data_IF_156893869735
#
_entry.id   IF_156893869735
#
_cell.length_a   1.000
_cell.length_b   1.000
_cell.length_c   1.000
_cell.angle_alpha   90.00
_cell.angle_beta   90.00
_cell.angle_gamma   90.00
#
_symmetry.space_group_name_H-M   'P 1'
#
loop_
_entity.id
_entity.type
_entity.pdbx_description
1 polymer ?
#
# COMPACT_ATOMS: atom_id res chain seq x y z
N UNK A 1 -24.82 19.77 -5.47
CA UNK A 1 -23.78 19.36 -4.93
C UNK A 1 -22.97 18.98 -5.75
N UNK A 2 -21.37 19.18 -6.28
CA UNK A 2 -20.98 18.69 -7.20
C UNK A 2 -20.03 17.85 -6.56
N UNK A 3 -20.42 16.68 -7.18
CA UNK A 3 -19.49 15.66 -6.57
C UNK A 3 -18.55 15.12 -7.69
N UNK A 4 -17.47 16.21 -8.34
CA UNK A 4 -16.37 16.06 -9.00
C UNK A 4 -14.98 15.74 -8.02
N UNK A 5 -15.17 14.82 -7.24
CA UNK A 5 -14.27 14.14 -6.10
C UNK A 5 -13.42 12.85 -6.92
N UNK A 6 -12.22 13.04 -7.68
CA UNK A 6 -11.66 11.77 -8.82
C UNK A 6 -10.93 10.83 -7.69
N UNK A 7 -11.69 9.65 -7.33
CA UNK A 7 -11.67 9.35 -6.37
C UNK A 7 -10.52 7.90 -6.85
N UNK A 8 -9.35 7.78 -6.34
CA UNK A 8 -8.51 6.69 -7.57
C UNK A 8 -8.92 5.37 -6.64
N UNK A 9 -9.37 4.94 -7.66
CA UNK A 9 -9.70 3.16 -7.37
C UNK A 9 -8.55 2.14 -7.46
N UNK A 10 -7.48 2.33 -6.40
CA UNK A 10 -6.34 1.51 -6.31
C UNK A 10 -6.46 -0.05 -7.13
N UNK A 11 -8.02 -0.57 -6.53
CA UNK A 11 -8.15 -1.65 -6.59
C UNK A 11 -8.35 -2.82 -7.78
N UNK A 12 -8.37 -1.56 -9.27
CA UNK A 12 -8.61 -1.24 -10.35
C UNK A 12 -7.34 -1.50 -11.52
N UNK A 13 -7.26 -2.14 -12.03
CA UNK A 13 -6.33 -2.46 -12.84
C UNK A 13 -6.38 -2.87 -14.43
N UNK A 14 -6.07 -2.11 -15.26
CA UNK A 14 -6.55 -1.83 -16.60
C UNK A 14 -5.09 -2.75 -17.39
N UNK A 15 -5.42 -3.77 -18.37
CA UNK A 15 -4.85 -4.65 -19.13
C UNK A 15 -4.93 -4.08 -20.73
N UNK A 16 -3.96 -3.37 -21.08
CA UNK A 16 -3.76 -3.33 -22.73
C UNK A 16 -3.97 -4.12 -23.88
N UNK A 17 -3.40 -5.38 -23.28
CA UNK A 17 -3.51 -6.34 -24.27
C UNK A 17 -4.94 -6.86 -24.27
N UNK A 18 -5.38 -7.22 -23.56
CA UNK A 18 -6.99 -7.02 -23.42
C UNK A 18 -7.54 -5.77 -23.53
N UNK A 19 -7.36 -5.46 -23.50
CA UNK A 19 -8.35 -3.75 -23.28
C UNK A 19 -9.83 -3.89 -22.37
N UNK A 20 -9.21 -4.55 -21.43
CA UNK A 20 -10.55 -4.59 -20.22
C UNK A 20 -9.67 -4.86 -18.42
N UNK A 21 -10.57 -3.77 -17.93
CA UNK A 21 -10.26 -3.70 -16.28
C UNK A 21 -10.24 -4.96 -15.80
N UNK A 22 -9.68 -5.29 -14.87
CA UNK A 22 -9.76 -6.28 -13.92
C UNK A 22 -9.48 -5.84 -12.65
N UNK A 23 -10.46 -6.59 -11.58
CA UNK A 23 -10.19 -6.14 -10.00
C UNK A 23 -9.12 -7.42 -9.61
N UNK A 24 -8.33 -6.50 -8.91
CA UNK A 24 -7.02 -6.99 -8.37
C UNK A 24 -7.59 -8.08 -7.19
N UNK A 25 -8.17 -7.53 -5.92
CA UNK A 25 -8.15 -8.52 -4.85
C UNK A 25 -9.42 -9.56 -5.32
N UNK A 26 -9.98 -9.47 -6.27
CA UNK A 26 -11.06 -10.29 -6.72
C UNK A 26 -10.25 -11.41 -7.56
N UNK A 27 -9.12 -10.80 -8.18
CA UNK A 27 -8.45 -11.45 -9.12
C UNK A 27 -7.43 -12.67 -8.11
N UNK A 28 -7.12 -11.66 -6.99
CA UNK A 28 -6.29 -12.82 -5.83
C UNK A 28 -6.89 -13.43 -5.10
N UNK A 29 -7.87 -13.20 -4.98
CA UNK A 29 -8.84 -14.27 -3.37
C UNK A 29 -10.07 -14.58 -3.84
N UNK A 30 -10.24 -14.11 -4.60
CA UNK A 30 -12.03 -14.74 -5.47
C UNK A 30 -12.00 -16.49 -5.59
N UNK A 31 -12.92 -16.67 -5.09
CA UNK A 31 -13.10 -18.31 -5.64
C UNK A 31 -13.76 -18.59 -7.12
N UNK A 32 -12.94 -19.82 -7.95
CA UNK A 32 -13.41 -19.71 -8.99
C UNK A 32 -14.62 -20.26 -9.53
N UNK A 33 -15.40 -20.31 -8.19
CA UNK A 33 -17.04 -20.58 -8.88
C UNK A 33 -17.67 -19.53 -8.89
N UNK A 34 -17.29 -18.50 -8.70
CA UNK A 34 -17.89 -17.16 -8.66
C UNK A 34 -17.47 -16.30 -9.77
N UNK A 35 -18.36 -16.47 -11.00
CA UNK A 35 -17.83 -16.03 -12.34
C UNK A 35 -18.33 -14.47 -12.30
N UNK A 36 -17.40 -13.37 -12.41
CA UNK A 36 -17.58 -11.89 -11.98
C UNK A 36 -17.28 -11.50 -12.94
N UNK A 37 -17.51 -10.49 -13.96
CA UNK A 37 -16.70 -9.57 -14.96
C UNK A 37 -15.68 -9.29 -14.60
N UNK A 38 -15.09 -9.13 -13.41
CA UNK A 38 -13.76 -8.54 -13.27
C UNK A 38 -12.37 -9.23 -12.84
N UNK A 39 -13.19 -10.65 -13.30
CA UNK A 39 -12.01 -11.81 -12.57
C UNK A 39 -11.30 -12.65 -13.81
N UNK A 40 -12.71 -12.93 -14.73
CA UNK A 40 -12.47 -14.17 -15.77
C UNK A 40 -11.40 -13.17 -16.76
N UNK A 41 -12.62 -12.72 -18.20
CA UNK A 41 -11.80 -12.39 -19.05
C UNK A 41 -11.64 -10.90 -19.35
N UNK A 42 -12.32 -10.25 -18.15
CA UNK A 42 -11.88 -8.58 -17.54
C UNK A 42 -13.33 -7.84 -17.89
N UNK A 43 -13.59 -6.40 -17.59
CA UNK A 43 -14.72 -5.87 -17.89
C UNK A 43 -13.61 -4.65 -18.94
N UNK A 44 -14.68 -5.10 -20.11
CA UNK A 44 -14.55 -3.99 -21.13
C UNK A 44 -16.07 -3.09 -21.96
N UNK A 45 -17.11 -3.67 -21.17
CA UNK A 45 -18.06 -2.42 -21.13
C UNK A 45 -18.12 -1.42 -21.02
N UNK A 46 -17.45 -0.15 -21.57
CA UNK A 46 -17.11 1.22 -21.92
C UNK A 46 -18.73 1.66 -21.88
N UNK A 47 -19.84 1.39 -22.10
CA UNK A 47 -21.07 1.69 -22.29
C UNK A 47 -21.65 2.71 -20.87
N UNK A 48 -20.92 1.75 -19.65
CA UNK A 48 -21.69 2.55 -18.59
C UNK A 48 -21.23 2.04 -17.43
N UNK A 49 -19.48 2.24 -16.87
CA UNK A 49 -18.45 1.77 -16.82
C UNK A 49 -18.56 2.04 -15.06
N UNK A 50 -19.20 3.55 -14.88
CA UNK A 50 -19.21 3.85 -13.44
C UNK A 50 -20.53 3.05 -12.78
N UNK A 51 -21.49 3.02 -13.71
CA UNK A 51 -22.40 1.63 -12.92
C UNK A 51 -22.03 0.38 -12.69
N UNK A 52 -21.60 0.11 -13.25
CA UNK A 52 -21.06 -1.79 -13.35
C UNK A 52 -20.19 -1.36 -11.94
N UNK A 53 -18.83 -0.49 -12.53
CA UNK A 53 -17.77 -0.69 -11.56
C UNK A 53 -18.19 0.32 -9.72
N UNK A 54 -19.62 0.59 -9.55
CA UNK A 54 -19.87 0.93 -8.20
C UNK A 54 -20.65 -0.45 -7.91
N UNK A 55 -21.65 -0.79 -8.96
CA UNK A 55 -22.25 -2.17 -8.47
C UNK A 55 -21.68 -3.62 -7.98
N UNK A 56 -19.96 -3.69 -8.52
CA UNK A 56 -19.23 -4.00 -8.12
C UNK A 56 -18.64 -4.12 -6.92
N UNK A 57 -18.16 -2.48 -6.89
CA UNK A 57 -16.99 -2.33 -5.24
C UNK A 57 -18.34 -2.23 -4.09
N UNK A 58 -19.82 -2.39 -4.09
CA UNK A 58 -20.31 -2.76 -3.29
C UNK A 58 -20.89 -4.03 -2.92
N UNK A 59 -20.64 -4.45 -3.67
CA UNK A 59 -20.84 -6.16 -3.37
C UNK A 59 -20.08 -6.70 -2.50
N UNK A 60 -20.78 -7.90 -2.01
CA UNK A 60 -20.15 -8.73 -0.66
C UNK A 60 -19.01 -9.00 -1.31
N UNK A 61 -18.49 -10.03 -2.27
CA UNK A 61 -17.79 -10.76 -2.70
C UNK A 61 -16.49 -10.12 -2.84
N UNK A 62 -16.38 -8.59 -3.64
CA UNK A 62 -15.36 -7.62 -3.23
C UNK A 62 -15.09 -7.01 -2.20
N UNK A 63 -16.31 -7.00 -1.25
CA UNK A 63 -15.43 -6.23 0.25
C UNK A 63 -14.49 -7.17 1.08
N UNK A 64 -15.15 -9.02 0.72
CA UNK A 64 -14.56 -9.96 1.19
C UNK A 64 -12.84 -9.92 1.11
N UNK A 65 -12.80 -9.88 -0.75
CA UNK A 65 -11.46 -10.04 -0.87
C UNK A 65 -10.45 -8.87 -0.68
N UNK A 66 -11.54 -7.30 -0.54
CA UNK A 66 -11.08 -6.32 -0.09
C UNK A 66 -10.05 -6.74 0.99
N UNK A 67 -11.17 -7.02 2.37
CA UNK A 67 -10.76 -7.71 3.35
C UNK A 67 -9.55 -8.33 3.81
N UNK A 68 -9.96 -9.63 2.99
CA UNK A 68 -8.42 -10.43 2.90
C UNK A 68 -7.18 -9.97 2.61
N UNK A 69 -6.97 -9.09 1.38
CA UNK A 69 -6.17 -8.31 0.56
C UNK A 69 -5.51 -7.33 2.45
N UNK A 70 -6.42 -6.65 3.01
CA UNK A 70 -6.21 -6.02 4.11
C UNK A 70 -5.76 -6.68 5.13
N UNK A 71 -6.12 -8.09 5.33
CA UNK A 71 -5.81 -8.41 6.54
C UNK A 71 -4.48 -9.43 6.28
N UNK A 72 -4.38 -10.02 5.13
CA UNK A 72 -2.89 -10.22 4.86
C UNK A 72 -1.60 -9.03 4.41
N UNK A 73 -2.29 -8.19 4.56
CA UNK A 73 -1.46 -6.93 4.41
C UNK A 73 -0.63 -6.22 5.28
N UNK A 74 -1.49 -7.02 7.10
CA UNK A 74 -1.20 -6.48 7.86
C UNK A 74 -0.43 -7.65 8.99
N UNK A 75 -0.89 -8.74 8.29
CA UNK A 75 0.26 -9.86 9.13
C UNK A 75 1.29 -10.07 9.07
N UNK A 76 1.81 -10.66 10.17
CA UNK A 76 3.44 -10.65 10.52
C UNK A 76 3.69 -11.84 9.73
N UNK A 77 5.41 -11.90 9.54
CA UNK A 77 5.88 -12.60 8.81
C UNK A 77 5.79 -11.87 7.37
N UNK A 78 5.30 -10.89 6.82
CA UNK A 78 5.54 -10.89 5.38
C UNK A 78 7.17 -10.11 4.81
N UNK A 79 7.43 -10.87 3.51
CA UNK A 79 8.49 -10.82 3.25
C UNK A 79 9.01 -9.22 3.31
N UNK A 80 8.25 -8.21 3.12
CA UNK A 80 8.26 -6.34 3.54
C UNK A 80 8.35 -5.93 4.99
N UNK A 81 8.28 -7.19 5.47
CA UNK A 81 8.10 -6.84 7.13
C UNK A 81 9.23 -6.03 7.64
N UNK A 82 10.35 -6.29 7.15
CA UNK A 82 11.58 -5.56 7.51
C UNK A 82 11.76 -4.04 6.63
N UNK A 83 11.50 -4.07 5.60
CA UNK A 83 11.21 -2.96 5.14
C UNK A 83 10.66 -2.14 5.14
N UNK A 84 9.02 -2.36 5.83
CA UNK A 84 8.01 -1.42 6.72
C UNK A 84 8.26 -1.02 7.83
N UNK A 85 9.38 -1.59 8.64
CA UNK A 85 10.01 -1.60 9.64
C UNK A 85 10.91 -0.03 9.45
N UNK A 86 11.93 -0.43 8.71
CA UNK A 86 12.94 1.07 8.30
C UNK A 86 12.38 2.29 7.67
N UNK A 87 11.18 1.93 6.88
CA UNK A 87 10.52 2.97 6.78
C UNK A 87 10.01 3.54 7.28
N UNK A 88 9.57 3.12 8.59
CA UNK A 88 8.52 3.46 9.59
C UNK A 88 9.36 4.38 10.30
N UNK A 89 10.67 3.82 10.56
CA UNK A 89 11.89 4.63 11.59
C UNK A 89 12.29 6.01 10.64
N UNK A 90 12.05 5.77 9.86
CA UNK A 90 12.92 7.47 8.53
C UNK A 90 11.57 7.53 8.44
N UNK A 91 10.13 7.61 8.44
CA UNK A 91 8.92 8.73 8.55
C UNK A 91 9.49 9.40 10.10
N UNK A 92 9.54 8.71 10.75
CA UNK A 92 9.11 9.30 12.29
C UNK A 92 10.28 10.10 12.74
N UNK A 93 12.07 9.51 12.51
CA UNK A 93 12.91 10.46 12.05
C UNK A 93 12.62 12.21 11.11
N UNK A 94 12.23 11.98 10.91
CA UNK A 94 11.85 13.15 9.90
C UNK A 94 11.16 14.03 9.96
N UNK A 95 9.84 13.27 10.40
CA UNK A 95 8.77 13.45 11.38
C UNK A 95 9.49 14.51 12.56
N UNK A 96 10.02 13.87 13.48
CA UNK A 96 10.89 14.63 14.62
C UNK A 96 11.32 16.09 14.41
N UNK A 97 12.42 15.47 13.47
CA UNK A 97 12.92 17.08 12.59
C UNK A 97 12.23 18.17 12.62
N UNK A 98 11.44 17.66 11.81
CA UNK A 98 10.47 18.95 10.82
C UNK A 98 9.59 19.20 12.10
N UNK A 99 9.29 19.03 13.18
CA UNK A 99 8.74 19.40 14.29
C UNK A 99 9.70 20.24 14.96
N UNK A 100 11.06 19.94 14.99
CA UNK A 100 11.83 21.19 16.09
C UNK A 100 12.18 21.96 15.53
N UNK A 101 11.62 23.25 15.73
CA UNK A 101 11.77 24.79 15.56
C UNK A 101 13.12 25.10 16.34
N UNK A 102 14.15 24.80 15.68
CA UNK A 102 15.83 25.64 15.57
C UNK A 102 16.71 24.85 15.37
N UNK A 103 16.85 23.26 14.87
CA UNK A 103 18.21 22.56 14.64
C UNK A 103 18.93 23.24 13.82
N UNK A 104 19.26 24.09 13.60
CA UNK A 104 20.56 24.31 12.48
C UNK A 104 21.71 23.55 13.09
N UNK A 105 21.85 22.56 11.95
CA UNK A 105 23.04 21.67 11.49
C UNK A 105 23.18 20.47 12.54
N UNK A 106 23.53 19.57 11.81
CA UNK A 106 24.63 18.49 11.83
C UNK A 106 24.08 17.41 10.97
N UNK A 107 25.13 17.50 9.45
CA UNK A 107 25.08 16.26 8.52
C UNK A 107 26.01 15.23 9.49
N UNK A 108 25.30 14.43 9.23
CA UNK A 108 25.86 12.97 9.93
C UNK A 108 25.56 12.12 8.60
N UNK A 109 27.10 11.60 8.15
CA UNK A 109 27.42 10.93 6.79
C UNK A 109 26.58 9.70 6.98
N UNK A 110 25.73 9.40 5.85
CA UNK A 110 24.89 8.14 5.51
C UNK A 110 26.27 7.13 5.19
N UNK A 111 26.81 6.22 6.20
CA UNK A 111 27.46 5.44 5.34
C UNK A 111 27.19 4.05 4.64
N UNK A 112 27.11 4.22 3.33
CA UNK A 112 26.12 3.38 2.22
C UNK A 112 27.36 2.17 2.13
N UNK A 113 27.59 1.42 3.32
CA UNK A 113 28.62 0.17 3.18
C UNK A 113 28.23 -0.57 4.55
N UNK A 114 27.55 -0.21 5.56
CA UNK A 114 27.41 -1.56 6.70
C UNK A 114 25.81 -1.17 6.92
N UNK A 115 25.21 -0.66 6.38
CA UNK A 115 23.43 -0.62 6.78
C UNK A 115 22.75 -0.84 8.67
N UNK A 116 24.10 -0.69 9.76
CA UNK A 116 24.15 -0.84 11.03
C UNK A 116 23.85 0.75 11.63
N UNK A 117 23.08 1.54 12.63
CA UNK A 117 23.31 2.38 13.97
C UNK A 117 24.41 2.25 14.53
N UNK A 118 25.61 3.00 14.41
CA UNK A 118 26.69 3.06 15.81
C UNK A 118 25.97 3.19 16.80
N UNK A 119 25.65 2.41 17.79
CA UNK A 119 25.09 3.16 19.64
C UNK A 119 26.82 3.11 19.95
N UNK A 120 26.28 4.29 20.22
CA UNK A 120 27.68 5.17 20.97
C UNK A 120 27.90 3.99 22.55
N UNK A 121 28.84 3.55 22.38
CA UNK A 121 29.52 3.22 23.50
C UNK A 121 29.57 3.71 24.53
N UNK A 122 28.80 3.92 25.79
CA UNK A 122 29.18 4.70 26.94
C UNK A 122 30.53 4.84 27.12
N UNK A 123 31.32 5.21 27.39
CA UNK A 123 32.62 5.10 28.20
C UNK A 123 32.22 4.92 29.67
N UNK A 124 32.41 3.97 30.07
CA UNK A 124 32.48 3.99 31.71
C UNK A 124 33.20 5.26 32.36
N UNK A 125 32.73 5.85 33.41
CA UNK A 125 33.83 7.27 34.05
C UNK A 125 33.87 5.79 35.04
N UNK A 126 35.05 4.98 35.49
CA UNK A 126 35.39 4.53 37.08
C UNK A 126 35.83 5.83 37.60
N UNK A 127 35.27 6.07 38.64
CA UNK A 127 35.97 7.18 39.77
C UNK A 127 35.07 7.06 40.90
#
# INVERSE_FOLDING_TARGET
MKNSDVQPRGWLIYSETKGSVFCAPCLLFGDNNETNAFTGEGFCDWKNPKARVEGHENSSFHKTCVSQLKTRGTARGRVDEFLAQQLGEEISYWKQINFTPGSCNRQIAFNKRTGIPRTFGTIGKSS
#
